data_IF_917727081805
#
_entry.id   IF_917727081805
#
_cell.length_a   1.000
_cell.length_b   1.000
_cell.length_c   1.000
_cell.angle_alpha   90.00
_cell.angle_beta   90.00
_cell.angle_gamma   90.00
#
_symmetry.space_group_name_H-M   'P 1'
#
loop_
_entity.id
_entity.type
_entity.pdbx_description
1 polymer ?
#
# COMPACT_ATOMS: atom_id res chain seq x y z
N UNK A 1 -11.68 10.45 11.38
CA UNK A 1 -10.21 9.57 11.66
C UNK A 1 -10.07 8.32 10.81
N UNK A 2 -9.07 8.06 9.74
CA UNK A 2 -8.75 6.56 9.92
C UNK A 2 -8.07 6.26 10.51
N UNK A 3 -8.14 5.20 11.15
CA UNK A 3 -7.34 4.85 12.67
C UNK A 3 -5.93 4.29 11.78
N UNK A 4 -4.86 5.05 11.91
CA UNK A 4 -3.83 4.99 10.99
C UNK A 4 -3.22 3.15 11.90
N UNK A 5 -3.53 2.34 11.19
CA UNK A 5 -2.74 1.03 11.64
C UNK A 5 -1.45 0.94 10.38
N UNK A 6 -0.33 1.13 11.14
CA UNK A 6 1.09 1.27 10.56
C UNK A 6 1.54 -0.72 10.68
N UNK A 7 2.09 -1.50 10.04
CA UNK A 7 2.32 -2.87 10.36
C UNK A 7 3.55 -2.43 11.23
N UNK A 8 4.24 -1.81 10.70
CA UNK A 8 5.64 -1.51 11.92
C UNK A 8 5.36 0.02 12.30
N UNK A 9 6.17 0.05 13.51
CA UNK A 9 6.38 1.63 14.42
C UNK A 9 7.35 2.29 13.56
N UNK A 10 7.34 3.65 13.28
CA UNK A 10 8.58 4.31 12.75
C UNK A 10 9.85 4.15 13.53
N UNK A 11 9.35 4.22 14.47
CA UNK A 11 11.12 3.90 15.40
C UNK A 11 12.09 2.88 15.03
N UNK A 12 11.01 1.61 14.85
CA UNK A 12 11.15 0.26 14.11
C UNK A 12 11.51 0.38 12.74
N UNK A 13 11.02 1.15 11.73
CA UNK A 13 11.33 1.17 10.78
C UNK A 13 12.69 1.82 10.47
N UNK A 14 13.39 2.86 11.24
CA UNK A 14 14.20 3.83 11.62
C UNK A 14 15.20 3.16 11.62
N UNK A 15 15.32 2.22 13.25
CA UNK A 15 16.23 1.37 13.35
C UNK A 15 16.65 0.60 12.06
N UNK A 16 15.69 -0.08 11.52
CA UNK A 16 16.22 -0.98 10.52
C UNK A 16 16.48 -0.27 9.43
N UNK A 17 16.78 0.96 8.97
CA UNK A 17 17.16 1.98 7.91
C UNK A 17 18.17 2.32 8.42
N UNK A 18 19.05 2.38 9.83
CA UNK A 18 20.11 2.44 10.50
C UNK A 18 20.17 4.26 10.43
N UNK A 19 19.09 4.71 10.45
CA UNK A 19 18.57 6.48 10.79
C UNK A 19 18.26 6.77 12.32
N UNK A 20 18.74 7.69 12.35
CA UNK A 20 19.32 7.97 14.10
C UNK A 20 18.81 9.67 13.96
N UNK A 21 18.09 10.33 13.33
CA UNK A 21 17.58 11.60 13.22
C UNK A 21 16.40 11.61 12.55
N UNK A 22 15.69 13.02 12.87
CA UNK A 22 14.10 13.16 12.99
C UNK A 22 13.54 13.60 11.86
N UNK A 23 14.29 14.11 10.93
CA UNK A 23 13.97 15.19 9.39
C UNK A 23 13.63 14.20 8.52
N UNK A 24 13.29 13.10 8.62
CA UNK A 24 12.97 11.90 7.06
C UNK A 24 11.74 11.61 8.17
N UNK A 25 10.74 11.84 9.36
CA UNK A 25 9.93 10.30 10.00
C UNK A 25 8.52 10.68 9.27
N UNK A 26 8.49 12.02 8.54
CA UNK A 26 6.99 11.99 7.62
C UNK A 26 7.44 11.21 6.15
N UNK A 27 8.89 11.20 6.03
CA UNK A 27 8.88 10.73 4.33
C UNK A 27 8.70 8.58 5.00
N UNK A 28 9.88 8.51 5.79
CA UNK A 28 9.17 7.42 6.50
C UNK A 28 8.41 6.86 6.79
N UNK A 29 7.52 7.13 7.14
CA UNK A 29 6.29 7.15 7.24
C UNK A 29 5.07 6.94 6.54
N UNK A 30 5.33 7.86 5.33
CA UNK A 30 4.86 7.86 3.83
C UNK A 30 4.85 6.16 2.84
N UNK A 31 6.52 6.03 3.24
CA UNK A 31 6.96 5.27 2.67
C UNK A 31 6.32 3.73 3.18
N UNK A 32 6.26 3.91 4.34
CA UNK A 32 5.61 2.97 4.86
C UNK A 32 4.21 2.54 4.78
N UNK A 33 3.48 3.10 4.30
CA UNK A 33 2.05 3.64 3.59
C UNK A 33 2.23 3.29 2.34
N UNK A 34 3.05 3.42 1.56
CA UNK A 34 3.32 2.86 -0.05
C UNK A 34 3.65 1.69 0.57
N UNK A 35 4.48 0.77 0.91
CA UNK A 35 4.72 -0.64 1.28
C UNK A 35 3.06 -1.01 1.45
N UNK A 36 2.77 -0.71 2.33
CA UNK A 36 1.28 -1.86 2.65
C UNK A 36 0.54 -1.54 1.81
N UNK A 37 0.61 -0.12 0.83
CA UNK A 37 -0.69 -0.06 -0.39
C UNK A 37 -0.28 -1.33 -1.57
N UNK A 38 0.94 -1.26 -1.59
CA UNK A 38 1.68 -2.15 -2.66
C UNK A 38 1.41 -4.05 -2.54
N UNK A 39 1.47 -3.82 -1.26
CA UNK A 39 1.30 -4.96 -0.73
C UNK A 39 -0.43 -5.30 -0.94
N UNK A 40 -1.18 -4.80 -0.04
CA UNK A 40 -2.47 -4.95 -0.55
C UNK A 40 -3.08 -5.01 -2.47
N UNK A 41 -2.20 -4.06 -2.98
CA UNK A 41 -2.40 -3.79 -4.76
C UNK A 41 -2.10 -5.43 -5.30
N UNK A 42 -1.15 -6.16 -4.43
CA UNK A 42 -0.91 -7.03 -4.95
C UNK A 42 -1.27 -8.29 -4.49
N UNK A 43 -2.66 -8.09 -3.84
CA UNK A 43 -3.35 -9.35 -3.41
C UNK A 43 -3.21 -9.80 -2.08
N UNK A 44 -2.31 -9.14 -1.00
CA UNK A 44 -1.68 -9.56 0.57
C UNK A 44 -2.28 -8.35 1.19
N UNK A 45 -3.75 -8.61 1.33
CA UNK A 45 -3.62 -7.59 2.18
C UNK A 45 -3.50 -7.42 3.80
N UNK A 46 -3.81 -6.20 4.68
CA UNK A 46 -3.09 -5.98 6.11
C UNK A 46 -3.86 -6.94 7.09
N UNK A 47 -2.89 -7.63 7.83
CA UNK A 47 -3.48 -8.87 7.91
C UNK A 47 -4.13 -8.42 9.30
N UNK A 48 -5.07 -9.17 10.01
CA UNK A 48 -5.91 -9.22 11.46
C UNK A 48 -5.35 -9.34 12.56
N UNK A 49 -4.32 -9.69 12.43
CA UNK A 49 -3.47 -10.58 13.28
C UNK A 49 -1.82 -9.87 13.00
N UNK A 50 -1.17 -9.86 14.03
CA UNK A 50 0.20 -9.64 14.09
C UNK A 50 0.70 -10.48 12.85
N UNK A 51 1.28 -10.10 12.08
CA UNK A 51 2.32 -11.13 11.20
C UNK A 51 3.54 -10.90 10.86
N UNK A 52 4.38 -11.39 11.68
CA UNK A 52 6.27 -11.50 11.33
C UNK A 52 6.62 -11.33 10.18
N UNK A 53 6.15 -11.99 8.95
CA UNK A 53 6.34 -11.99 7.56
C UNK A 53 6.24 -10.91 6.90
N UNK A 54 4.39 -9.99 7.26
CA UNK A 54 4.13 -9.03 6.52
C UNK A 54 4.98 -7.89 7.00
N UNK A 55 5.04 -7.91 8.21
CA UNK A 55 6.34 -6.75 8.70
C UNK A 55 7.55 -6.62 8.48
N UNK A 56 8.09 -7.82 7.99
CA UNK A 56 9.64 -7.76 6.95
C UNK A 56 9.20 -7.28 6.08
N UNK A 57 8.25 -7.98 5.12
CA UNK A 57 7.99 -7.51 3.95
C UNK A 57 7.70 -6.15 3.36
N UNK A 58 7.21 -5.46 4.69
CA UNK A 58 6.96 -3.85 4.32
C UNK A 58 8.29 -3.29 5.03
N UNK A 59 9.15 -3.82 5.93
CA UNK A 59 10.46 -3.09 5.92
C UNK A 59 11.36 -3.30 4.97
N UNK A 60 11.57 -4.09 4.32
CA UNK A 60 12.10 -4.61 2.80
C UNK A 60 11.82 -3.41 1.85
N UNK A 61 10.61 -3.55 1.63
CA UNK A 61 10.02 -2.34 0.74
C UNK A 61 9.95 -1.13 1.11
N UNK A 62 10.08 -0.80 2.16
CA UNK A 62 10.57 0.62 2.46
C UNK A 62 11.88 1.12 2.16
N UNK A 63 12.67 -0.01 2.13
CA UNK A 63 13.88 0.46 2.44
C UNK A 63 14.65 0.19 0.74
N UNK A 64 13.93 -0.47 -0.26
CA UNK A 64 13.64 -0.67 -1.50
C UNK A 64 14.07 0.89 -1.82
N UNK A 65 12.00 1.33 -1.68
CA UNK A 65 12.05 2.38 -1.95
C UNK A 65 13.01 3.64 -1.25
N UNK A 66 13.17 3.77 -0.13
CA UNK A 66 14.13 4.64 0.58
C UNK A 66 15.36 4.68 -0.19
N UNK A 67 15.98 3.72 -0.64
CA UNK A 67 17.37 3.67 -1.70
C UNK A 67 17.35 4.18 -2.77
N UNK A 68 15.86 3.72 -3.66
CA UNK A 68 15.72 4.10 -4.72
C UNK A 68 15.41 5.31 -5.49
N UNK A 69 15.23 6.11 -4.12
CA UNK A 69 15.52 8.14 -4.25
C UNK A 69 16.51 8.19 -4.40
N UNK A 70 17.71 8.23 -4.62
CA UNK A 70 19.00 8.23 -4.92
C UNK A 70 19.28 7.66 -6.59
N UNK A 71 18.41 6.34 -7.16
CA UNK A 71 18.65 5.97 -8.53
C UNK A 71 18.61 7.19 -9.77
N UNK A 72 20.29 7.23 -9.98
CA UNK A 72 20.82 8.60 -11.15
C UNK A 72 20.20 7.84 -12.42
N UNK A 73 19.53 7.09 -12.31
CA UNK A 73 19.45 6.39 -13.63
C UNK A 73 17.77 5.69 -14.81
N UNK A 74 17.02 6.37 -15.60
CA UNK A 74 16.00 6.40 -16.19
C UNK A 74 14.67 6.27 -15.37
N UNK A 75 12.99 6.65 -15.73
CA UNK A 75 12.02 6.14 -15.16
C UNK A 75 12.86 4.70 -14.81
N UNK A 76 12.83 4.20 -13.45
CA UNK A 76 13.15 2.83 -13.03
C UNK A 76 11.54 1.93 -13.46
N UNK A 77 11.82 0.81 -13.77
CA UNK A 77 10.78 -0.07 -14.31
C UNK A 77 9.84 -0.43 -12.69
N UNK A 78 10.16 -0.45 -11.63
CA UNK A 78 9.54 -0.09 -10.33
C UNK A 78 8.50 1.02 -10.92
N UNK A 79 8.31 2.47 -11.29
CA UNK A 79 7.63 3.40 -11.49
C UNK A 79 6.42 2.82 -12.32
N UNK A 80 7.07 2.52 -13.29
CA UNK A 80 5.81 1.78 -14.24
C UNK A 80 5.17 0.70 -14.06
N UNK A 81 5.73 -0.38 -13.13
CA UNK A 81 5.36 -1.47 -12.50
C UNK A 81 3.88 -0.72 -11.13
N UNK A 82 4.25 0.24 -10.70
CA UNK A 82 3.59 0.52 -9.59
C UNK A 82 2.40 0.90 -10.03
N UNK A 83 2.21 1.90 -11.31
CA UNK A 83 1.57 2.60 -12.48
C UNK A 83 0.07 1.56 -13.06
N UNK A 84 1.10 0.51 -13.32
CA UNK A 84 0.30 -0.25 -14.24
C UNK A 84 -0.43 -0.94 -12.91
N UNK A 85 -0.54 -1.67 -11.83
CA UNK A 85 -0.72 -2.01 -10.23
C UNK A 85 -1.79 -1.22 -9.83
N UNK A 86 -1.73 -0.12 -9.93
CA UNK A 86 -2.70 1.15 -9.48
C UNK A 86 -3.67 0.97 -10.37
N UNK A 87 -3.28 1.24 -11.79
CA UNK A 87 -4.65 0.77 -13.06
C UNK A 87 -5.63 0.00 -12.88
N UNK A 88 -4.55 -1.36 -12.99
CA UNK A 88 -5.26 -2.61 -12.40
C UNK A 88 -6.52 -2.54 -11.38
N UNK A 89 -6.32 -1.94 -9.88
CA UNK A 89 -7.14 -1.85 -8.77
C UNK A 89 -8.11 -1.12 -9.40
N UNK A 90 -7.91 -0.13 -9.63
CA UNK A 90 -8.93 1.37 -10.19
C UNK A 90 -9.75 0.30 -11.32
N UNK A 91 -10.30 -0.57 -12.46
CA UNK A 91 -10.83 -1.71 -12.74
C UNK A 91 -11.42 -2.22 -12.23
N UNK A 92 -10.64 -2.80 -11.26
CA UNK A 92 -11.70 -3.99 -9.97
C UNK A 92 -12.38 -3.11 -9.13
N UNK A 93 -12.18 -1.92 -8.63
CA UNK A 93 -12.80 -1.47 -7.56
C UNK A 93 -14.31 -1.05 -8.58
N UNK A 94 -14.12 -0.19 -10.15
CA UNK A 94 -15.24 0.22 -10.78
C UNK A 94 -16.17 -0.83 -11.11
N UNK A 95 -15.52 -2.06 -11.34
CA UNK A 95 -16.43 -3.49 -11.61
C UNK A 95 -17.16 -3.60 -10.34
N UNK A 96 -16.86 -3.97 -9.15
CA UNK A 96 -17.14 -4.37 -7.94
C UNK A 96 -18.46 -3.27 -7.73
N UNK A 97 -17.92 -2.03 -8.23
CA UNK A 97 -19.38 -0.75 -7.93
C UNK A 97 -20.49 -1.44 -8.55
N UNK A 98 -20.13 -1.34 -10.02
CA UNK A 98 -21.14 -1.73 -11.17
C UNK A 98 -22.50 -3.04 -10.84
N UNK A 99 -21.26 -4.03 -10.52
CA UNK A 99 -22.19 -4.89 -9.79
C UNK A 99 -22.84 -5.03 -8.96
N UNK A 100 -22.59 -3.91 -7.67
CA UNK A 100 -23.39 -4.07 -6.20
C UNK A 100 -24.54 -3.18 -6.77
N UNK A 101 -24.32 -1.97 -8.03
CA UNK A 101 -25.08 -1.11 -8.12
C UNK A 101 -26.37 -1.73 -8.69
N UNK A 102 -26.12 -2.52 -10.01
CA UNK A 102 -27.00 -3.77 -10.57
C UNK A 102 -27.92 -4.24 -9.98
N UNK A 103 -27.19 -4.98 -8.76
CA UNK A 103 -28.09 -6.22 -7.93
C UNK A 103 -28.91 -5.29 -7.16
N UNK A 104 -28.40 -4.17 -6.40
CA UNK A 104 -29.62 -3.06 -5.70
C UNK A 104 -30.49 -2.89 -6.72
N UNK A 105 -30.74 -2.13 -7.74
CA UNK A 105 -31.61 -2.19 -8.78
C UNK A 105 -32.73 -2.94 -9.15
N UNK A 106 -32.21 -4.46 -9.55
CA UNK A 106 -32.80 -5.79 -9.26
C UNK A 106 -33.97 -6.13 -8.40
N UNK A 107 -32.90 -6.28 -7.13
CA UNK A 107 -34.60 -6.13 -5.40
C UNK A 107 -35.32 -5.17 -5.43
N UNK A 108 -34.82 -3.67 -6.13
CA UNK A 108 -36.16 -2.88 -6.03
C UNK A 108 -36.79 -3.33 -7.11
N UNK A 109 -37.35 -3.78 -8.09
CA UNK A 109 -38.36 -4.06 -9.31
C UNK A 109 -39.08 -5.18 -8.89
N UNK A 110 -38.45 -5.88 -7.78
CA UNK A 110 -39.04 -7.26 -7.56
C UNK A 110 -39.69 -7.19 -6.73
N UNK A 111 -39.87 -6.23 -5.48
CA UNK A 111 -40.16 -5.56 -4.02
C UNK A 111 -41.40 -4.58 -4.22
N UNK A 112 -41.96 -4.67 -5.40
CA UNK A 112 -43.45 -4.08 -6.25
C UNK A 112 -44.33 -5.10 -6.44
#
# INVERSE_FOLDING_TARGET
MITENLAVSLEEMKKYLLIDFDDQDNEIKDLIYAAQSELATSGVPFPKVVNPLYNLAVKMLVSNFYEDRNSLGTRGYKVDAIITKLAMNQHQDFINYEVVSSSNNQNKEVAK
#
